data_IF_378100213411
#
_entry.id   IF_378100213411
#
_cell.length_a   1.000
_cell.length_b   1.000
_cell.length_c   1.000
_cell.angle_alpha   90.00
_cell.angle_beta   90.00
_cell.angle_gamma   90.00
#
_symmetry.space_group_name_H-M   'P 1'
#
loop_
_entity.id
_entity.type
_entity.pdbx_description
1 polymer ?
#
# COMPACT_ATOMS: atom_id res chain seq x y z
N UNK A 1 15.46 6.50 -23.13
CA UNK A 1 16.92 7.35 -23.66
C UNK A 1 18.16 7.61 -22.46
N UNK A 2 18.06 8.24 -21.20
CA UNK A 2 19.38 8.01 -20.36
C UNK A 2 19.67 6.59 -20.25
N UNK A 3 19.13 5.74 -19.77
CA UNK A 3 19.99 4.59 -19.36
C UNK A 3 19.90 3.80 -20.72
N UNK A 4 19.80 3.92 -21.73
CA UNK A 4 20.21 3.60 -23.26
C UNK A 4 21.33 4.04 -23.51
N UNK A 5 21.60 5.29 -23.25
CA UNK A 5 22.97 6.49 -23.85
C UNK A 5 24.22 5.76 -22.41
N UNK A 6 23.51 5.54 -21.58
CA UNK A 6 24.35 4.89 -20.23
C UNK A 6 24.63 3.39 -20.74
N UNK A 7 24.49 3.18 -21.54
CA UNK A 7 24.75 1.20 -21.74
C UNK A 7 24.38 0.86 -20.04
N UNK A 8 22.99 1.16 -19.76
CA UNK A 8 22.96 0.72 -18.27
C UNK A 8 22.27 -0.86 -18.09
N UNK A 9 22.45 -1.75 -17.64
CA UNK A 9 21.67 -3.25 -17.93
C UNK A 9 20.53 -3.11 -17.07
N UNK A 10 20.30 -2.60 -16.14
CA UNK A 10 18.97 -2.45 -14.97
C UNK A 10 18.67 -1.10 -14.83
N UNK A 11 17.56 -0.65 -14.19
CA UNK A 11 17.18 0.34 -13.35
C UNK A 11 16.54 0.10 -12.28
N UNK A 12 16.71 0.57 -11.07
CA UNK A 12 16.09 0.62 -9.97
C UNK A 12 15.33 1.92 -9.61
N UNK A 13 14.18 1.91 -9.35
CA UNK A 13 12.98 3.01 -9.94
C UNK A 13 13.05 3.66 -7.98
N UNK A 14 13.80 2.71 -7.24
CA UNK A 14 13.24 3.50 -5.78
C UNK A 14 12.06 3.21 -5.32
N UNK A 15 11.92 4.50 -4.54
CA UNK A 15 10.02 4.41 -3.78
C UNK A 15 8.83 5.47 -4.39
N UNK A 16 9.52 6.19 -5.40
CA UNK A 16 8.23 7.19 -6.21
C UNK A 16 8.30 7.11 -7.18
N UNK A 17 7.57 8.24 -7.93
CA UNK A 17 7.39 8.74 -9.37
C UNK A 17 7.11 7.01 -10.54
N UNK A 18 8.37 6.56 -10.56
CA UNK A 18 7.99 5.73 -11.94
C UNK A 18 7.79 4.40 -11.30
N UNK A 19 8.21 4.33 -10.18
CA UNK A 19 8.48 2.59 -9.04
C UNK A 19 7.02 1.76 -9.40
N UNK A 20 5.70 2.73 -9.55
CA UNK A 20 4.81 1.93 -9.79
C UNK A 20 3.86 1.99 -11.27
N UNK A 21 4.65 2.04 -11.89
CA UNK A 21 4.64 2.74 -13.30
C UNK A 21 4.42 1.39 -14.33
N UNK A 22 3.25 0.65 -14.75
CA UNK A 22 3.73 -0.38 -15.56
C UNK A 22 3.73 0.17 -16.94
N UNK A 23 3.61 1.11 -17.88
CA UNK A 23 3.93 1.22 -18.91
C UNK A 23 5.57 1.31 -18.98
N UNK A 24 6.44 2.07 -17.82
CA UNK A 24 7.52 2.24 -17.84
C UNK A 24 8.16 1.39 -17.37
N UNK A 25 7.95 0.01 -16.89
CA UNK A 25 8.26 -1.33 -16.35
C UNK A 25 8.78 -2.61 -18.07
N UNK A 26 7.00 -1.87 -18.70
CA UNK A 26 7.31 -2.26 -20.41
C UNK A 26 7.79 -1.90 -21.10
N UNK A 27 8.13 -0.53 -21.20
CA UNK A 27 9.13 0.47 -21.79
C UNK A 27 10.43 -0.34 -21.30
N UNK A 28 10.72 -0.44 -20.35
CA UNK A 28 12.23 -1.32 -20.03
C UNK A 28 12.53 -2.12 -20.95
N UNK A 29 11.52 -3.40 -20.47
CA UNK A 29 11.94 -4.77 -21.49
C UNK A 29 12.02 -4.61 -22.60
N UNK A 30 10.95 -3.81 -23.49
CA UNK A 30 11.12 -3.61 -24.88
C UNK A 30 12.92 -2.94 -24.94
N UNK A 31 13.36 -2.49 -24.60
CA UNK A 31 14.58 -1.85 -25.00
C UNK A 31 15.67 -2.90 -23.83
N UNK A 32 15.44 -3.74 -23.92
CA UNK A 32 16.24 -5.15 -23.33
C UNK A 32 17.02 -4.30 -21.59
N UNK A 33 16.28 -3.23 -20.90
CA UNK A 33 16.81 -2.88 -19.85
C UNK A 33 16.20 -3.54 -18.57
N UNK A 34 16.69 -4.19 -17.94
CA UNK A 34 16.19 -5.00 -16.51
C UNK A 34 15.44 -4.18 -15.44
N UNK A 35 13.82 -4.15 -15.36
CA UNK A 35 13.47 -3.33 -14.09
C UNK A 35 14.03 -3.99 -12.73
N UNK A 36 14.08 -3.64 -11.80
CA UNK A 36 14.48 -3.71 -10.64
C UNK A 36 13.06 -3.66 -9.78
N UNK A 37 12.17 -4.72 -10.07
CA UNK A 37 10.56 -4.70 -9.25
C UNK A 37 10.13 -6.17 -10.02
N UNK A 38 8.37 -5.68 -9.28
CA UNK A 38 7.74 -6.72 -10.26
C UNK A 38 7.41 -6.60 -11.52
N UNK A 39 6.48 -7.47 -12.16
CA UNK A 39 6.08 -7.54 -13.51
C UNK A 39 4.95 -6.48 -13.63
N UNK A 40 5.04 -5.80 -14.74
CA UNK A 40 3.97 -4.94 -15.32
C UNK A 40 2.64 -5.10 -14.87
N UNK A 41 1.94 -6.32 -15.45
CA UNK A 41 0.89 -6.96 -15.26
C UNK A 41 0.35 -7.07 -13.43
N UNK A 42 1.48 -7.33 -12.68
CA UNK A 42 1.41 -7.66 -11.47
C UNK A 42 1.21 -5.95 -10.68
N UNK A 43 1.62 -4.65 -11.46
CA UNK A 43 1.74 -3.33 -10.96
C UNK A 43 0.01 -3.16 -11.14
N UNK A 44 -0.72 -3.47 -12.43
CA UNK A 44 -1.74 -3.12 -13.29
C UNK A 44 -2.95 -3.64 -12.63
N UNK A 45 -2.38 -4.73 -12.02
CA UNK A 45 -3.40 -5.59 -10.94
C UNK A 45 -3.57 -5.34 -9.40
N UNK A 46 -2.77 -4.77 -9.04
CA UNK A 46 -2.93 -4.03 -7.86
C UNK A 46 -3.05 -2.74 -7.35
N UNK A 47 -2.70 -1.74 -8.81
CA UNK A 47 -2.46 -0.61 -8.83
C UNK A 47 -4.54 -0.10 -8.49
N UNK A 48 -5.28 -1.42 -9.46
CA UNK A 48 -6.60 -1.20 -9.33
C UNK A 48 -7.09 -1.82 -7.85
N UNK A 49 -7.74 -0.98 -7.30
CA UNK A 49 -7.98 -1.30 -6.16
C UNK A 49 -9.69 -2.43 -5.91
N UNK A 50 -10.47 -2.31 -6.86
CA UNK A 50 -11.21 -3.61 -7.26
C UNK A 50 -11.31 -4.89 -7.34
N UNK A 51 -9.45 -4.62 -8.26
CA UNK A 51 -9.30 -6.03 -8.68
C UNK A 51 -8.07 -6.26 -7.84
N UNK A 52 -7.38 -5.70 -6.92
CA UNK A 52 -6.76 -6.30 -5.83
C UNK A 52 -8.14 -6.81 -4.79
N UNK A 53 -8.52 -6.19 -4.37
CA UNK A 53 -9.73 -6.72 -3.16
C UNK A 53 -10.30 -7.86 -3.56
N UNK A 54 -10.77 -8.10 -5.09
CA UNK A 54 -11.25 -9.44 -5.92
C UNK A 54 -10.34 -10.58 -5.63
N UNK A 55 -8.87 -10.16 -6.27
CA UNK A 55 -8.03 -11.01 -5.78
C UNK A 55 -7.76 -11.87 -4.72
N UNK A 56 -7.62 -10.61 -3.72
CA UNK A 56 -7.41 -11.00 -2.21
C UNK A 56 -8.38 -12.34 -1.57
N UNK A 57 -9.93 -11.68 -2.27
CA UNK A 57 -10.88 -12.49 -1.61
C UNK A 57 -10.74 -13.58 -2.36
N UNK A 58 -10.44 -13.91 -3.38
CA UNK A 58 -10.35 -15.27 -4.18
C UNK A 58 -9.20 -16.28 -3.62
N UNK A 59 -7.94 -15.41 -2.96
CA UNK A 59 -6.43 -16.09 -2.57
C UNK A 59 -7.04 -16.31 -1.18
N UNK A 60 -8.34 -15.94 -0.12
CA UNK A 60 -8.65 -15.93 1.16
C UNK A 60 -8.30 -14.90 2.53
N UNK A 61 -7.40 -13.95 1.68
CA UNK A 61 -6.83 -13.22 2.51
C UNK A 61 -8.20 -12.21 3.13
N UNK A 62 -8.10 -11.96 4.22
CA UNK A 62 -9.11 -11.40 4.52
C UNK A 62 -9.28 -9.85 3.86
N UNK A 63 -10.64 -9.41 4.01
CA UNK A 63 -10.61 -7.86 3.15
C UNK A 63 -11.66 -7.18 4.49
N UNK A 64 -12.05 -5.98 4.26
CA UNK A 64 -12.82 -5.17 5.02
C UNK A 64 -14.30 -5.14 4.40
N UNK A 65 -15.14 -6.18 5.14
CA UNK A 65 -16.80 -6.30 4.81
C UNK A 65 -17.24 -5.53 4.34
N UNK A 66 -17.60 -5.45 3.07
CA UNK A 66 -18.34 -4.57 2.22
C UNK A 66 -19.12 -5.29 0.54
N UNK A 67 -19.71 -4.24 -0.15
CA UNK A 67 -20.37 -5.07 -1.19
C UNK A 67 -19.44 -4.77 -2.33
N UNK A 68 -19.56 -6.47 -3.30
CA UNK A 68 -18.74 -6.86 -3.86
C UNK A 68 -18.97 -6.03 -5.56
N UNK A 69 -20.45 -5.91 -5.80
CA UNK A 69 -21.04 -5.36 -6.63
C UNK A 69 -21.35 -3.85 -6.36
N UNK A 70 -21.50 -2.96 -7.16
CA UNK A 70 -21.65 -1.24 -7.21
C UNK A 70 -22.93 -1.22 -6.59
N UNK A 71 -22.91 -0.21 -6.12
CA UNK A 71 -24.49 0.69 -5.59
C UNK A 71 -24.69 1.36 -6.12
N UNK A 72 -25.67 1.33 -6.80
CA UNK A 72 -26.20 2.79 -7.61
C UNK A 72 -27.81 3.81 -6.70
N UNK A 73 -28.32 2.89 -5.63
CA UNK A 73 -29.27 3.77 -4.92
C UNK A 73 -29.07 3.40 -3.72
N UNK A 74 -29.78 4.33 -2.59
CA UNK A 74 -29.28 4.51 -1.47
C UNK A 74 -30.09 3.38 -0.21
N UNK A 75 -31.44 3.28 -1.42
CA UNK A 75 -32.13 2.03 -0.54
C UNK A 75 -31.54 0.18 -0.36
N UNK A 76 -30.66 0.20 -1.93
CA UNK A 76 -29.85 -0.81 -2.15
C UNK A 76 -28.92 -1.06 -0.83
N UNK A 77 -28.18 0.37 -1.02
CA UNK A 77 -27.42 0.29 -0.15
C UNK A 77 -27.07 0.08 1.40
N UNK A 78 -28.40 0.55 1.66
CA UNK A 78 -28.73 0.82 3.40
C UNK A 78 -29.11 -0.98 3.51
N UNK A 79 -29.84 -1.61 2.65
CA UNK A 79 -30.01 -2.94 2.75
C UNK A 79 -28.04 -3.88 3.28
N UNK A 80 -27.34 -3.46 2.40
CA UNK A 80 -25.77 -3.76 2.40
C UNK A 80 -25.62 -3.37 3.96
N UNK A 81 -25.71 -1.92 4.14
CA UNK A 81 -25.06 -1.16 5.49
C UNK A 81 -25.74 -2.00 6.89
N UNK A 82 -27.37 -2.35 6.55
CA UNK A 82 -27.75 -3.06 7.49
C UNK A 82 -26.78 -4.73 8.01
N UNK A 83 -26.27 -4.99 6.73
CA UNK A 83 -26.07 -6.99 7.03
C UNK A 83 -24.57 -6.23 7.39
N UNK A 84 -23.72 -5.43 7.13
CA UNK A 84 -21.99 -5.19 7.35
C UNK A 84 -22.22 -4.96 9.02
N UNK A 85 -23.35 -3.96 9.37
CA UNK A 85 -23.37 -3.55 10.84
C UNK A 85 -22.79 -1.94 10.10
N UNK A 86 -23.72 -1.37 11.36
CA UNK A 86 -22.81 0.75 11.31
C UNK A 86 -21.55 0.54 12.41
N UNK A 87 -21.08 1.39 12.26
CA UNK A 87 -20.68 2.34 11.06
C UNK A 87 -19.81 1.78 9.90
N UNK A 88 -20.59 2.16 8.48
CA UNK A 88 -20.43 2.56 7.66
C UNK A 88 -20.07 3.46 6.42
N UNK A 89 -18.70 2.91 5.99
CA UNK A 89 -17.99 3.95 4.92
C UNK A 89 -18.60 3.43 3.50
N UNK A 90 -19.48 4.94 2.56
CA UNK A 90 -19.84 4.94 1.33
C UNK A 90 -18.88 5.35 1.03
N UNK A 91 -18.11 4.60 -0.40
CA UNK A 91 -17.48 5.17 -0.69
C UNK A 91 -17.12 5.48 -2.83
N UNK A 92 -17.09 6.43 -3.32
CA UNK A 92 -16.91 6.29 -4.74
C UNK A 92 -16.19 5.45 -5.30
N UNK A 93 -16.35 4.67 -6.51
CA UNK A 93 -15.25 4.16 -7.31
C UNK A 93 -14.41 4.63 -7.58
N UNK A 94 -14.60 5.86 -8.03
CA UNK A 94 -13.45 6.74 -8.84
C UNK A 94 -13.15 7.86 -8.02
N UNK A 95 -13.48 7.49 -6.60
CA UNK A 95 -13.06 8.59 -5.38
C UNK A 95 -11.32 8.70 -5.53
N UNK A 96 -10.86 9.99 -4.90
CA UNK A 96 -9.73 9.96 -4.72
C UNK A 96 -9.87 11.31 -3.88
N UNK A 97 -8.63 11.48 -2.89
CA UNK A 97 -7.97 12.81 -2.08
C UNK A 97 -9.01 13.07 -1.02
N UNK A 98 -10.17 11.95 -0.75
CA UNK A 98 -10.71 12.29 0.31
C UNK A 98 -12.62 12.49 -0.16
N UNK A 99 -12.49 12.94 -1.57
CA UNK A 99 -13.45 12.92 -2.25
C UNK A 99 -14.26 11.31 -2.58
N UNK A 100 -15.97 12.03 -2.27
CA UNK A 100 -16.86 10.69 -3.04
C UNK A 100 -16.86 9.86 -1.35
N UNK A 101 -16.54 9.89 -0.53
CA UNK A 101 -16.41 9.71 0.70
C UNK A 101 -17.26 10.06 2.06
N UNK A 102 -18.40 8.99 2.26
CA UNK A 102 -18.65 9.75 3.83
C UNK A 102 -18.51 8.17 4.75
N UNK A 103 -18.75 8.99 5.78
CA UNK A 103 -19.01 7.78 7.32
C UNK A 103 -20.51 7.87 7.18
N UNK A 104 -21.22 6.72 7.27
CA UNK A 104 -23.03 6.56 8.08
C UNK A 104 -22.65 5.85 9.79
N UNK A 105 -23.11 6.69 10.53
CA UNK A 105 -22.62 6.10 12.01
C UNK A 105 -23.80 4.86 12.21
N UNK A 106 -24.50 5.59 11.68
CA UNK A 106 -25.98 4.74 11.51
C UNK A 106 -27.25 4.87 10.52
N UNK A 107 -28.16 3.45 10.61
CA UNK A 107 -29.22 3.85 9.52
C UNK A 107 -29.40 5.14 9.15
N UNK A 108 -30.47 6.07 10.03
CA UNK A 108 -30.76 6.85 10.26
C UNK A 108 -30.18 8.45 9.10
N UNK A 109 -28.73 8.26 9.02
CA UNK A 109 -27.92 9.08 8.36
C UNK A 109 -27.65 8.79 7.20
N UNK A 110 -27.84 7.32 7.09
CA UNK A 110 -27.18 6.24 5.56
C UNK A 110 -27.59 6.75 4.47
N UNK A 111 -28.86 7.26 4.21
CA UNK A 111 -29.47 8.06 2.65
C UNK A 111 -28.55 9.27 2.40
N UNK A 112 -29.16 10.35 3.77
CA UNK A 112 -28.64 12.05 3.17
C UNK A 112 -26.94 11.86 2.85
N UNK A 113 -25.57 10.54 3.60
CA UNK A 113 -24.46 10.54 3.57
C UNK A 113 -24.11 10.56 1.71
N UNK A 114 -25.23 8.84 1.01
CA UNK A 114 -25.08 8.32 -0.43
C UNK A 114 -25.02 9.37 -1.03
N UNK A 115 -26.32 10.20 -0.90
CA UNK A 115 -26.61 10.67 -1.61
C UNK A 115 -26.12 11.75 -1.50
N UNK A 116 -25.24 12.67 -0.68
CA UNK A 116 -24.07 13.60 -0.82
C UNK A 116 -22.97 12.99 -1.62
N UNK A 117 -22.39 11.71 -1.35
CA UNK A 117 -21.09 10.97 -1.59
C UNK A 117 -21.43 11.10 -3.36
N UNK A 118 -22.41 10.61 -3.67
CA UNK A 118 -22.77 10.18 -5.03
C UNK A 118 -22.58 11.13 -5.95
N UNK A 119 -23.49 12.60 -5.42
CA UNK A 119 -23.72 13.70 -6.15
C UNK A 119 -21.85 14.56 -6.37
N UNK A 120 -21.45 14.33 -5.09
CA UNK A 120 -19.62 14.62 -5.28
C UNK A 120 -19.18 13.76 -6.06
N UNK A 121 -19.53 12.72 -6.56
CA UNK A 121 -18.18 11.98 -7.41
C UNK A 121 -18.97 11.96 -8.47
N UNK A 122 -20.19 11.96 -9.20
CA UNK A 122 -20.46 12.28 -10.33
C UNK A 122 -19.91 13.72 -11.23
N UNK A 123 -20.62 14.75 -10.03
CA UNK A 123 -19.50 15.99 -10.42
C UNK A 123 -18.38 16.37 -10.66
N UNK A 124 -17.04 15.80 -9.53
CA UNK A 124 -16.15 15.31 -9.60
C UNK A 124 -15.16 14.37 -10.71
N UNK A 125 -16.07 13.57 -10.98
CA UNK A 125 -15.55 12.21 -11.52
C UNK A 125 -16.27 12.20 -12.85
N UNK A 126 -17.52 12.18 -12.84
CA UNK A 126 -18.25 11.65 -13.85
C UNK A 126 -18.79 10.71 -13.87
N UNK A 127 -18.79 10.13 -12.71
CA UNK A 127 -18.55 8.75 -11.76
C UNK A 127 -19.75 8.74 -10.63
N UNK A 128 -21.13 7.70 -10.65
CA UNK A 128 -21.97 7.84 -9.46
C UNK A 128 -21.85 6.51 -8.86
N UNK A 129 -21.04 5.93 -9.45
CA UNK A 129 -20.76 4.13 -8.82
C UNK A 129 -20.45 4.20 -7.06
N UNK A 130 -21.13 3.64 -6.57
CA UNK A 130 -20.51 3.49 -5.08
C UNK A 130 -20.36 2.22 -4.42
N UNK A 131 -19.54 2.25 -3.27
CA UNK A 131 -19.11 0.96 -2.65
C UNK A 131 -19.78 1.36 -1.19
N UNK A 132 -19.90 0.13 -0.58
CA UNK A 132 -20.18 0.26 1.25
C UNK A 132 -19.19 -0.61 1.88
N UNK A 133 -18.61 0.17 2.63
CA UNK A 133 -17.44 -0.95 3.49
C UNK A 133 -17.67 -0.89 4.47
N UNK A 134 -17.10 -1.69 5.76
CA UNK A 134 -17.06 -1.48 7.49
C UNK A 134 -16.53 -0.31 8.03
N UNK A 135 -16.82 0.26 8.38
CA UNK A 135 -15.66 1.49 8.97
C UNK A 135 -15.21 0.76 10.01
N UNK A 136 -14.05 0.65 9.95
CA UNK A 136 -13.05 0.66 11.11
C UNK A 136 -12.51 1.47 12.08
N UNK A 137 -13.38 2.25 12.68
CA UNK A 137 -12.95 2.89 14.04
C UNK A 137 -11.50 3.37 14.56
N UNK A 138 -10.76 3.91 14.67
CA UNK A 138 -9.35 3.82 15.35
C UNK A 138 -8.40 2.67 14.78
N UNK A 139 -8.08 2.43 13.69
CA UNK A 139 -7.52 1.36 13.09
C UNK A 139 -5.87 1.62 13.35
N UNK A 140 -5.46 0.44 13.28
CA UNK A 140 -3.85 0.33 13.31
C UNK A 140 -3.36 0.03 11.96
N UNK A 141 -2.31 1.01 11.09
CA UNK A 141 -2.46 0.61 10.12
C UNK A 141 -0.60 -0.14 10.33
N UNK A 142 -0.95 -1.43 10.36
CA UNK A 142 0.30 -2.24 9.89
C UNK A 142 0.57 -3.35 8.81
N UNK A 143 1.69 -2.92 8.05
CA UNK A 143 2.34 -3.82 7.13
C UNK A 143 3.21 -5.12 7.18
N UNK A 144 3.14 -6.06 5.85
CA UNK A 144 4.39 -6.88 6.14
C UNK A 144 5.24 -6.56 4.95
N UNK A 145 6.26 -6.67 5.19
CA UNK A 145 7.30 -6.81 4.13
C UNK A 145 7.31 -8.17 3.23
N UNK A 146 7.10 -8.33 2.48
CA UNK A 146 7.58 -9.42 1.59
C UNK A 146 8.55 -9.30 -0.03
N UNK A 147 9.21 -10.32 -0.03
CA UNK A 147 10.88 -10.46 -0.93
C UNK A 147 10.13 -12.06 -1.49
N UNK A 148 10.09 -12.34 -2.59
CA UNK A 148 10.21 -12.85 -3.70
C UNK A 148 11.03 -13.30 -5.08
N UNK A 149 11.15 -14.41 -5.49
CA UNK A 149 11.91 -14.75 -6.46
C UNK A 149 10.84 -14.87 -8.35
N UNK A 150 12.17 -15.16 -8.66
CA UNK A 150 11.47 -15.97 -9.95
C UNK A 150 11.31 -17.23 -9.84
N UNK A 151 11.48 -18.07 -8.51
CA UNK A 151 11.22 -19.39 -8.54
C UNK A 151 10.01 -19.85 -7.96
N UNK A 152 9.30 -19.18 -7.42
CA UNK A 152 7.62 -19.37 -6.75
C UNK A 152 8.37 -18.86 -5.03
N UNK A 153 9.60 -18.61 -5.26
CA UNK A 153 9.73 -18.51 -3.03
C UNK A 153 9.25 -17.08 -3.05
N UNK A 154 8.09 -17.29 -1.37
CA UNK A 154 7.72 -15.65 -1.33
C UNK A 154 8.00 -16.10 0.37
N UNK A 155 8.80 -14.75 0.62
CA UNK A 155 9.05 -14.90 2.30
C UNK A 155 8.72 -13.55 3.09
N UNK A 156 8.13 -13.35 3.89
CA UNK A 156 7.48 -12.53 5.09
C UNK A 156 8.82 -12.51 6.00
N UNK A 157 9.00 -10.75 6.15
CA UNK A 157 9.98 -10.31 6.79
C UNK A 157 9.70 -9.79 8.29
N UNK A 158 8.41 -10.20 8.06
CA UNK A 158 7.63 -9.72 9.49
C UNK A 158 6.95 -8.05 9.57
N UNK A 159 6.55 -7.68 10.12
CA UNK A 159 5.85 -6.31 10.17
C UNK A 159 6.46 -4.74 10.64
N UNK A 160 5.89 -3.90 10.03
CA UNK A 160 6.07 -2.61 10.44
C UNK A 160 4.55 -2.23 11.04
N UNK A 161 4.56 -1.11 12.34
CA UNK A 161 3.68 -0.24 12.71
C UNK A 161 3.92 0.76 12.30
N UNK A 162 2.74 1.44 11.43
CA UNK A 162 2.80 2.72 10.74
C UNK A 162 1.34 3.70 10.98
N UNK A 163 0.93 3.40 12.21
CA UNK A 163 0.05 4.28 12.80
C UNK A 163 -0.10 5.78 13.33
N UNK A 164 1.42 6.10 12.99
CA UNK A 164 1.37 7.76 13.37
C UNK A 164 1.76 8.09 12.38
N UNK A 165 0.71 8.83 12.06
CA UNK A 165 0.16 9.36 10.46
C UNK A 165 0.33 11.19 10.62
N UNK A 166 0.38 12.09 9.68
CA UNK A 166 -0.33 13.31 9.50
C UNK A 166 -0.90 13.68 7.93
N UNK A 167 -2.10 13.67 7.72
CA UNK A 167 -2.70 13.40 6.77
C UNK A 167 -2.51 12.54 5.80
N UNK A 168 -2.53 11.34 6.12
CA UNK A 168 -2.04 9.89 5.72
C UNK A 168 -0.47 9.92 5.26
N UNK A 169 0.31 10.73 5.79
CA UNK A 169 1.60 10.59 5.75
C UNK A 169 2.21 9.77 7.24
N UNK A 170 3.07 8.54 6.59
CA UNK A 170 3.48 8.27 7.70
C UNK A 170 4.73 9.20 8.05
N UNK A 171 4.88 9.19 9.50
CA UNK A 171 5.48 9.52 10.07
C UNK A 171 6.92 9.40 11.43
N UNK A 172 6.29 8.09 11.48
CA UNK A 172 6.95 7.09 12.85
C UNK A 172 6.75 5.33 12.13
N UNK A 173 7.76 5.10 11.99
CA UNK A 173 7.56 3.40 11.99
C UNK A 173 8.39 3.20 12.58
N UNK A 174 8.09 1.54 13.20
CA UNK A 174 8.39 0.77 13.99
C UNK A 174 8.38 -1.11 13.58
N UNK A 175 9.44 -1.07 14.22
CA UNK A 175 8.91 -2.98 13.83
C UNK A 175 10.12 -3.59 14.96
N UNK A 176 9.54 -4.77 15.70
CA UNK A 176 8.39 -5.19 14.99
C UNK A 176 6.79 -4.30 15.89
N UNK A 177 5.51 -4.15 15.43
CA UNK A 177 4.56 -3.59 16.13
C UNK A 177 4.30 -3.91 18.14
N UNK A 178 4.27 -2.98 18.17
CA UNK A 178 4.15 -3.78 20.17
C UNK A 178 2.75 -3.80 19.92
N UNK A 179 1.82 -3.75 19.21
CA UNK A 179 -0.03 -3.75 19.10
C UNK A 179 0.03 -5.14 18.88
N UNK A 180 0.51 -6.21 18.12
CA UNK A 180 0.08 -7.22 17.52
C UNK A 180 0.66 -8.22 18.19
N UNK A 181 -0.12 -9.42 18.65
CA UNK A 181 0.33 -10.73 19.37
C UNK A 181 1.22 -11.88 18.46
N UNK A 182 2.47 -12.59 18.59
CA UNK A 182 3.03 -13.69 17.78
C UNK A 182 1.62 -14.12 16.83
N UNK A 183 0.88 -14.49 17.66
CA UNK A 183 -0.29 -15.71 17.04
C UNK A 183 -1.09 -14.59 15.53
N UNK A 184 -0.80 -13.18 16.15
CA UNK A 184 -1.53 -12.31 14.76
C UNK A 184 -0.38 -12.30 13.82
N UNK A 185 0.72 -11.98 14.03
CA UNK A 185 2.15 -12.40 13.17
C UNK A 185 1.97 -12.92 12.32
N UNK A 186 2.28 -13.98 12.93
CA UNK A 186 1.89 -15.66 11.88
C UNK A 186 0.93 -15.40 10.67
N UNK A 187 0.26 -15.19 11.29
CA UNK A 187 -1.08 -15.03 10.61
C UNK A 187 -1.53 -14.05 9.98
N UNK A 188 -0.78 -12.81 10.19
CA UNK A 188 -0.49 -12.07 8.89
C UNK A 188 0.33 -11.88 8.03
N UNK A 189 1.52 -12.77 8.25
CA UNK A 189 2.61 -13.23 7.51
C UNK A 189 2.40 -14.14 6.65
N UNK A 190 1.54 -14.92 6.72
CA UNK A 190 1.00 -16.33 6.15
C UNK A 190 -0.25 -15.58 4.87
N UNK A 191 -1.05 -14.70 5.47
CA UNK A 191 -2.07 -13.65 4.74
C UNK A 191 -0.87 -12.64 3.19
N UNK A 192 -0.35 -11.87 3.85
CA UNK A 192 1.16 -11.62 2.84
C UNK A 192 1.39 -12.38 2.17
N UNK A 193 2.03 -13.76 2.36
CA UNK A 193 2.50 -14.74 1.05
C UNK A 193 1.08 -14.98 0.72
N UNK A 194 0.35 -15.12 0.68
CA UNK A 194 -1.03 -15.92 0.02
C UNK A 194 -1.34 -14.45 -0.99
N UNK A 195 -1.46 -13.46 -0.77
CA UNK A 195 -1.35 -12.29 -1.46
C UNK A 195 -0.55 -12.59 -2.45
N UNK A 196 1.25 -12.59 -1.98
CA UNK A 196 1.74 -11.98 -3.05
C UNK A 196 1.41 -13.91 -4.16
N UNK A 197 1.95 -14.56 -3.80
CA UNK A 197 1.60 -15.76 -4.75
C UNK A 197 0.33 -16.03 -5.74
N UNK A 198 -1.10 -15.29 -5.20
CA UNK A 198 -2.10 -14.89 -6.15
C UNK A 198 -1.92 -14.44 -7.16
N UNK A 199 -1.27 -13.44 -7.03
CA UNK A 199 -0.59 -12.67 -8.21
C UNK A 199 0.79 -12.60 -8.79
N UNK A 200 1.57 -13.78 -8.58
CA UNK A 200 2.84 -14.46 -9.14
C UNK A 200 3.83 -13.09 -8.77
N UNK A 201 3.81 -12.53 -7.37
CA UNK A 201 4.40 -11.38 -6.91
C UNK A 201 6.14 -11.97 -7.02
N UNK A 202 6.78 -10.53 -7.75
CA UNK A 202 8.47 -10.85 -7.80
C UNK A 202 8.89 -9.71 -7.33
N UNK A 203 10.36 -9.49 -6.32
CA UNK A 203 10.58 -8.68 -6.31
C UNK A 203 10.00 -8.04 -4.92
N UNK A 204 10.64 -6.85 -4.12
CA UNK A 204 10.45 -6.45 -3.15
C UNK A 204 8.98 -6.01 -3.37
N UNK A 205 7.90 -6.13 -2.31
CA UNK A 205 6.47 -5.62 -2.06
C UNK A 205 6.34 -5.17 -0.47
N UNK A 206 5.14 -4.80 0.01
CA UNK A 206 4.79 -4.41 1.00
C UNK A 206 3.13 -4.27 1.05
N UNK A 207 2.54 -5.80 1.61
CA UNK A 207 1.17 -5.65 2.11
C UNK A 207 0.75 -5.26 3.34
N UNK A 208 -0.36 -4.11 2.72
CA UNK A 208 -0.69 -3.30 4.37
C UNK A 208 -2.09 -3.91 4.27
N UNK A 209 -2.30 -3.65 5.38
CA UNK A 209 -3.51 -4.03 6.50
C UNK A 209 -3.81 -3.03 7.88
N UNK A 210 -5.30 -3.05 7.94
CA UNK A 210 -5.95 -2.40 9.03
C UNK A 210 -6.17 -3.15 10.39
N UNK A 211 -5.68 -3.06 11.43
CA UNK A 211 -5.85 -3.62 12.42
C UNK A 211 -6.83 -2.97 13.37
N UNK A 212 -8.14 -3.33 13.72
CA UNK A 212 -9.03 -3.02 14.54
C UNK A 212 -8.78 -2.80 15.68
N UNK A 213 -9.23 -2.12 16.97
CA UNK A 213 -9.10 -2.49 18.27
C UNK A 213 -8.98 -3.86 19.02
N UNK A 214 -10.04 -4.54 18.35
CA UNK A 214 -10.52 -5.77 18.50
C UNK A 214 -9.46 -7.10 18.41
N UNK A 215 -8.50 -6.52 17.06
CA UNK A 215 -7.11 -7.63 16.83
C UNK A 215 -7.92 -8.24 15.80
N UNK A 216 -8.90 -7.68 14.96
CA UNK A 216 -9.33 -7.65 13.68
C UNK A 216 -8.80 -7.20 12.56
N UNK A 217 -7.69 -7.99 11.68
CA UNK A 217 -6.68 -7.23 10.59
C UNK A 217 -7.95 -7.45 8.98
N UNK A 218 -7.24 -6.33 8.36
CA UNK A 218 -8.06 -6.88 6.64
C UNK A 218 -7.06 -6.01 5.85
N UNK A 219 -6.97 -6.63 4.90
CA UNK A 219 -6.01 -6.43 3.79
C UNK A 219 -6.86 -4.66 3.22
N UNK A 220 -5.94 -4.02 3.18
CA UNK A 220 -6.22 -2.21 2.69
C UNK A 220 -5.21 -2.61 1.16
N UNK A 221 -4.47 -2.80 0.90
CA UNK A 221 -3.47 -2.73 -0.08
C UNK A 221 -2.25 -3.15 -0.44
N UNK A 222 -1.23 -3.44 -1.40
CA UNK A 222 -0.05 -3.74 -2.03
C UNK A 222 0.21 -2.67 -2.77
N UNK A 223 1.69 -2.16 -1.94
CA UNK A 223 2.61 -1.30 -2.57
C UNK A 223 3.54 -1.96 -2.91
N UNK A 224 3.72 -2.40 -4.56
CA UNK A 224 4.34 -3.23 -5.53
C UNK A 224 5.84 -2.76 -5.94
N UNK A 225 6.24 -2.52 -4.81
CA UNK A 225 7.88 -1.22 -4.54
C UNK A 225 9.00 -1.65 -3.40
N UNK A 226 9.58 -1.77 -3.41
CA UNK A 226 9.99 -0.85 -2.00
C UNK A 226 9.73 0.43 -0.84
N UNK A 227 9.83 0.10 -0.17
CA UNK A 227 8.99 1.63 0.93
C UNK A 227 10.10 1.98 1.32
N UNK A 228 9.82 3.54 1.51
CA UNK A 228 10.98 4.16 2.56
C UNK A 228 11.18 3.89 3.86
N UNK A 229 10.36 3.27 4.63
CA UNK A 229 10.42 2.77 5.91
C UNK A 229 11.10 1.35 5.91
N UNK A 230 11.40 0.53 4.55
CA UNK A 230 12.05 -0.62 4.66
C UNK A 230 13.63 -0.95 5.59
N UNK A 231 13.80 0.14 6.18
CA UNK A 231 15.09 0.56 6.95
C UNK A 231 14.54 -0.23 8.39
N UNK A 232 13.39 -0.26 8.68
CA UNK A 232 13.39 -0.71 10.11
C UNK A 232 13.46 -2.65 10.24
N UNK A 233 12.97 -2.99 8.65
CA UNK A 233 12.64 -4.09 8.95
C UNK A 233 14.11 -5.04 8.80
N UNK A 234 15.41 -3.95 8.43
CA UNK A 234 16.15 -4.63 7.60
C UNK A 234 17.41 -3.99 9.21
N UNK A 235 16.76 -3.30 9.88
CA UNK A 235 17.62 -3.29 10.81
C UNK A 235 17.06 -4.84 12.26
N UNK A 236 15.99 -5.49 12.11
CA UNK A 236 15.52 -6.27 13.19
C UNK A 236 15.83 -7.90 12.29
N UNK A 237 15.83 -8.18 10.97
CA UNK A 237 16.08 -8.76 10.33
C UNK A 237 17.43 -9.20 10.26
N UNK A 238 18.11 -8.15 9.88
CA UNK A 238 19.75 -7.84 9.62
C UNK A 238 19.38 -8.73 7.65
N UNK A 239 18.85 -8.63 6.84
CA UNK A 239 18.49 -8.65 5.80
C UNK A 239 18.50 -7.65 4.72
N UNK A 240 19.81 -7.14 3.88
CA UNK A 240 19.68 -6.09 2.96
C UNK A 240 18.83 -6.42 1.84
N UNK A 241 17.55 -5.67 2.03
CA UNK A 241 16.52 -5.79 0.61
C UNK A 241 16.88 -5.12 -0.24
N UNK A 242 17.95 -4.35 -0.17
CA UNK A 242 18.23 -3.60 -1.88
C UNK A 242 19.00 -4.32 -2.70
N UNK A 243 20.20 -5.29 -2.06
CA UNK A 243 20.92 -6.30 -2.37
C UNK A 243 19.73 -7.07 -3.11
N UNK A 244 19.31 -7.75 -2.14
CA UNK A 244 18.15 -8.65 -2.38
C UNK A 244 17.18 -8.79 -3.36
N UNK A 245 16.77 -7.45 -3.85
CA UNK A 245 16.33 -6.89 -5.05
C UNK A 245 17.00 -6.71 -6.15
N UNK A 246 18.21 -6.60 -6.30
CA UNK A 246 18.83 -7.09 -7.17
C UNK A 246 19.96 -7.92 -7.44
N UNK A 247 19.53 -8.79 -6.70
CA UNK A 247 19.83 -10.83 -6.63
C UNK A 247 18.61 -11.09 -7.17
N UNK A 248 17.13 -10.69 -6.97
CA UNK A 248 16.34 -11.43 -8.01
C UNK A 248 16.34 -10.76 -9.08
N UNK A 249 16.94 -9.32 -9.31
CA UNK A 249 16.74 -9.07 -10.77
C UNK A 249 17.81 -9.90 -12.08
N UNK A 250 18.85 -10.15 -11.15
CA UNK A 250 20.04 -10.80 -11.62
C UNK A 250 19.36 -12.40 -12.39
N UNK A 251 18.56 -13.01 -11.63
CA UNK A 251 18.16 -13.93 -11.67
C UNK A 251 18.45 -15.31 -10.81
N UNK A 252 18.82 -14.14 -9.68
CA UNK A 252 19.25 -15.29 -8.29
C UNK A 252 18.14 -15.90 -7.83
N UNK A 253 18.23 -16.89 -6.63
CA UNK A 253 16.75 -17.30 -5.82
C UNK A 253 16.91 -16.51 -4.43
N UNK A 254 16.23 -16.51 -4.03
CA UNK A 254 16.37 -15.46 -1.72
C UNK A 254 17.57 -16.25 -1.60
N UNK A 255 18.43 -14.94 -1.09
CA UNK A 255 19.67 -15.88 -0.29
C UNK A 255 18.83 -16.18 0.94
N UNK A 256 17.76 -16.55 1.44
CA UNK A 256 17.49 -16.64 2.55
C UNK A 256 16.13 -17.81 2.79
N UNK A 257 15.62 -18.39 3.79
CA UNK A 257 13.96 -18.83 3.77
C UNK A 257 12.94 -18.34 4.70
N UNK A 258 12.40 -18.99 4.80
CA UNK A 258 11.14 -18.06 5.97
C UNK A 258 11.90 -18.43 7.18
N UNK A 259 12.53 -19.77 7.17
CA UNK A 259 12.69 -20.19 8.92
C UNK A 259 13.97 -19.90 9.18
N UNK A 260 14.95 -19.04 8.22
CA UNK A 260 15.95 -18.03 8.98
C UNK A 260 15.31 -16.53 9.39
N UNK A 261 14.34 -16.45 8.53
CA UNK A 261 13.68 -14.73 8.81
C UNK A 261 13.82 -14.41 10.55
N UNK A 262 14.33 -14.68 11.17
CA UNK A 262 14.40 -14.13 13.00
C UNK A 262 14.49 -13.07 13.57
N UNK A 263 13.26 -12.43 13.38
CA UNK A 263 13.39 -10.31 13.79
C UNK A 263 14.14 -10.60 15.36
N UNK A 264 14.95 -9.77 15.42
CA UNK A 264 15.46 -9.30 16.78
C UNK A 264 15.66 -7.67 17.22
N UNK A 265 15.92 -7.85 18.53
CA UNK A 265 15.51 -6.35 18.75
C UNK A 265 14.07 -5.80 18.34
N UNK A 266 14.91 -4.11 18.33
CA UNK A 266 12.94 -3.28 18.21
C UNK A 266 14.19 -1.87 16.97
N UNK A 267 13.75 -1.43 16.05
CA UNK A 267 13.74 -0.29 15.42
C UNK A 267 12.52 0.43 15.37
N UNK A 268 12.58 1.69 15.24
CA UNK A 268 11.90 3.09 14.58
C UNK A 268 12.97 3.60 14.14
N UNK A 269 12.28 4.10 13.07
CA UNK A 269 12.44 5.17 11.86
C UNK A 269 11.27 6.55 12.54
N UNK A 270 12.28 7.78 12.10
CA UNK A 270 11.29 9.09 12.45
C UNK A 270 11.57 9.86 11.01
N UNK A 271 10.62 10.32 10.22
CA UNK A 271 10.90 11.13 9.10
C UNK A 271 10.68 12.65 9.44
N UNK A 272 11.99 13.28 9.23
CA UNK A 272 12.22 14.36 9.65
C UNK A 272 12.00 14.99 8.45
N UNK A 273 10.76 16.12 9.16
CA UNK A 273 10.87 16.56 7.21
C UNK A 273 10.82 18.08 7.64
N UNK A 274 12.03 18.97 6.39
CA UNK A 274 12.04 20.37 6.08
C UNK A 274 11.14 21.42 6.37
N UNK A 275 10.35 21.91 7.18
CA UNK A 275 8.95 22.12 6.83
C UNK A 275 9.23 23.40 8.31
N UNK A 276 8.28 24.39 7.94
CA UNK A 276 7.87 25.71 8.64
C UNK A 276 6.45 25.55 9.27
N UNK A 277 6.42 25.20 10.58
CA UNK A 277 4.94 24.74 11.12
C UNK A 277 3.98 26.41 10.94
N UNK A 278 5.16 27.27 11.16
CA UNK A 278 4.14 28.66 11.55
C UNK A 278 3.45 29.15 10.01
N UNK A 279 4.45 28.65 8.43
CA UNK A 279 3.75 28.71 7.43
C UNK A 279 2.78 27.51 6.80
N UNK A 280 2.34 27.06 7.56
CA UNK A 280 1.52 25.80 6.89
C UNK A 280 2.11 24.71 6.54
N UNK A 281 3.24 24.05 7.34
CA UNK A 281 3.48 23.32 6.89
C UNK A 281 4.77 23.54 5.85
N UNK A 282 4.71 24.56 5.17
CA UNK A 282 5.76 24.66 3.78
C UNK A 282 7.07 24.32 4.28
N UNK A 283 6.98 23.63 3.05
CA UNK A 283 8.72 23.18 2.75
C UNK A 283 9.55 24.50 2.73
N UNK A 284 11.13 24.34 3.34
CA UNK A 284 11.76 26.34 4.01
C UNK A 284 12.11 26.53 2.68
N UNK A 285 12.49 25.83 1.55
CA UNK A 285 12.54 26.73 0.52
C UNK A 285 11.80 26.72 -0.26
N UNK A 286 10.48 26.57 -0.38
CA UNK A 286 9.41 26.82 -1.49
C UNK A 286 9.38 28.41 -1.61
N UNK A 287 9.66 29.66 -0.43
CA UNK A 287 9.19 30.68 -1.04
C UNK A 287 10.08 31.70 -1.02
N UNK A 288 11.72 30.95 -1.73
CA UNK A 288 12.60 31.39 -2.29
C UNK A 288 12.91 30.82 -3.44
N UNK A 289 12.41 31.52 -4.90
CA UNK A 289 13.58 30.83 -5.64
C UNK A 289 14.96 31.31 -5.94
N UNK A 290 15.76 29.43 -5.93
CA UNK A 290 16.79 29.99 -5.99
C UNK A 290 17.20 30.43 -7.01
N UNK A 291 18.17 32.00 -6.54
CA UNK A 291 18.99 32.64 -7.75
C UNK A 291 19.92 32.00 -8.14
N UNK A 292 19.79 31.01 -8.75
CA UNK A 292 21.46 30.88 -9.36
C UNK A 292 22.00 32.19 -9.63
N UNK A 293 23.07 32.89 -8.95
CA UNK A 293 23.93 33.74 -9.37
C UNK A 293 24.85 32.66 -10.34
N UNK A 294 24.76 32.93 -11.76
CA UNK A 294 25.69 32.71 -13.09
C UNK A 294 27.24 33.00 -12.17
N UNK A 295 27.85 31.81 -12.00
CA UNK A 295 29.43 31.69 -11.73
C UNK A 295 30.00 32.36 -13.24
N UNK A 296 30.60 33.55 -12.75
CA UNK A 296 31.56 33.81 -13.91
C UNK A 296 32.47 33.78 -13.95
#
# INVERSE_FOLDING_TARGET
AAAENMGADAIHPGFGFLSENSEFVRKCKENGITFIGPDADVIDKMGNKSHARQTMMDAKVPVVPGTREPVYDAETGEKFADEIGYPVMIKASSGGGGKGMRVAQSKDEFEFHFNMAQRESANAFGDDTMYIEKYIENPRHVEIQIMADNFGNVVALGERDCSVQRNHQKLIEESPSPAITEKMRASMNHDAILAAKAVNYTNAGTVEFIVDPKGTYYFMEMNTRIQVEHGVTEMVTGTDLIIEQIRVAMGEPLSFTQEEVTPRGHAIECRINAEIPEKNLSLIHISEPTRRTPIS
#
